data_IF_636362286559
#
_entry.id   IF_636362286559
#
_cell.length_a   1.000
_cell.length_b   1.000
_cell.length_c   1.000
_cell.angle_alpha   90.00
_cell.angle_beta   90.00
_cell.angle_gamma   90.00
#
_symmetry.space_group_name_H-M   'P 1'
#
loop_
_entity.id
_entity.type
_entity.pdbx_description
1 polymer ?
#
# COMPACT_ATOMS: atom_id res chain seq x y z
N UNK A 1 -14.88 -1.73 -11.74
CA UNK A 1 -14.15 -1.53 -10.53
C UNK A 1 -13.05 -2.39 -10.29
N UNK A 2 -12.43 -3.10 -11.27
CA UNK A 2 -11.23 -3.95 -11.16
C UNK A 2 -10.38 -3.74 -11.38
N UNK A 3 -10.06 -3.03 -12.83
CA UNK A 3 -8.97 -2.59 -13.08
C UNK A 3 -8.05 -2.08 -12.51
N UNK A 4 -8.85 -0.53 -11.70
CA UNK A 4 -8.07 -0.24 -11.07
C UNK A 4 -6.93 -0.69 -9.71
N UNK A 5 -7.95 -2.15 -9.54
CA UNK A 5 -7.06 -3.00 -7.82
C UNK A 5 -5.88 -3.37 -8.52
N UNK A 6 -5.67 -3.89 -10.00
CA UNK A 6 -4.64 -4.47 -11.10
C UNK A 6 -3.84 -4.06 -10.90
N UNK A 7 -4.00 -2.49 -11.52
CA UNK A 7 -2.52 -1.52 -11.70
C UNK A 7 -2.19 -1.28 -10.70
N UNK A 8 -3.40 -0.75 -9.13
CA UNK A 8 -2.42 -0.26 -8.21
C UNK A 8 -1.61 -1.85 -7.68
N UNK A 9 -1.85 -3.05 -7.41
CA UNK A 9 -0.86 -3.99 -6.97
C UNK A 9 -0.03 -4.43 -7.92
N UNK A 10 -0.48 -4.43 -9.54
CA UNK A 10 1.02 -4.21 -10.29
C UNK A 10 2.09 -3.19 -10.21
N UNK A 11 1.47 -2.34 -9.80
CA UNK A 11 2.49 -0.76 -9.78
C UNK A 11 3.36 -1.17 -8.91
N UNK A 12 2.43 -1.78 -7.57
CA UNK A 12 3.25 -1.75 -6.18
C UNK A 12 4.21 -3.33 -6.53
N UNK A 13 4.00 -4.39 -6.88
CA UNK A 13 4.82 -5.49 -7.05
C UNK A 13 5.76 -5.33 -8.08
N UNK A 14 5.38 -4.31 -9.13
CA UNK A 14 6.76 -3.98 -9.88
C UNK A 14 7.52 -2.79 -10.04
N UNK A 15 7.09 -2.23 -9.02
CA UNK A 15 8.08 -0.97 -8.61
C UNK A 15 9.40 -1.24 -8.07
N UNK A 16 10.20 -0.61 -7.93
CA UNK A 16 12.03 -0.89 -7.35
C UNK A 16 11.69 -0.26 -6.33
N UNK A 17 10.36 0.26 -5.47
CA UNK A 17 10.88 0.62 -4.10
C UNK A 17 8.86 0.17 -3.78
N UNK A 18 8.40 -0.99 -2.84
CA UNK A 18 6.94 -1.02 -3.47
C UNK A 18 6.53 -0.28 -2.38
N UNK A 19 7.30 -0.37 -0.88
CA UNK A 19 6.66 0.54 0.06
C UNK A 19 6.45 1.91 -0.22
N UNK A 20 7.60 2.95 -1.20
CA UNK A 20 7.06 3.96 -1.57
C UNK A 20 6.02 3.90 -2.61
N UNK A 21 5.91 3.66 -3.52
CA UNK A 21 4.51 3.46 -4.11
C UNK A 21 3.39 2.50 -3.13
N UNK A 22 3.16 1.71 -2.35
CA UNK A 22 2.12 2.08 -1.32
C UNK A 22 2.07 3.03 -0.56
N UNK A 23 3.17 3.77 -0.19
CA UNK A 23 2.85 5.02 0.70
C UNK A 23 1.87 5.96 -0.63
N UNK A 24 2.24 6.40 -2.04
CA UNK A 24 1.93 7.23 -2.55
C UNK A 24 0.36 6.61 -2.55
N UNK A 25 0.01 5.51 -3.11
CA UNK A 25 -1.58 4.80 -3.08
C UNK A 25 -2.18 5.19 -2.09
N UNK A 26 -1.52 5.04 -0.75
CA UNK A 26 -2.18 5.37 0.58
C UNK A 26 -2.66 6.80 1.02
N UNK A 27 -1.98 7.80 0.24
CA UNK A 27 -2.08 9.06 0.32
C UNK A 27 -3.28 9.27 -0.27
N UNK A 28 -3.25 8.91 -1.61
CA UNK A 28 -4.20 9.11 -2.90
C UNK A 28 -5.56 8.49 -2.10
N UNK A 29 -5.79 7.47 -1.98
CA UNK A 29 -7.03 6.75 -1.43
C UNK A 29 -7.26 7.42 0.42
N UNK A 30 -6.56 7.95 0.99
CA UNK A 30 -6.54 8.67 2.64
C UNK A 30 -6.57 7.68 3.13
N UNK A 31 -5.91 6.67 3.17
CA UNK A 31 -6.11 5.35 4.10
C UNK A 31 -4.73 5.20 4.60
N UNK A 32 -4.92 5.12 6.32
CA UNK A 32 -3.83 5.02 7.32
C UNK A 32 -2.56 4.21 7.01
N UNK A 33 -1.97 4.09 8.04
CA UNK A 33 -1.13 3.12 8.39
C UNK A 33 -1.62 2.14 9.15
N UNK A 34 -2.13 2.52 10.31
CA UNK A 34 -3.09 1.24 11.42
C UNK A 34 -4.38 0.73 10.54
N UNK A 35 -4.95 1.51 9.63
CA UNK A 35 -6.26 0.86 8.82
C UNK A 35 -5.25 -0.19 7.60
N UNK A 36 -4.17 -0.19 6.90
CA UNK A 36 -3.63 -0.63 6.82
C UNK A 36 -2.68 -2.19 7.12
N UNK A 37 -2.41 -1.68 8.55
CA UNK A 37 -1.98 -2.62 9.19
C UNK A 37 -2.94 -3.71 9.76
N UNK A 38 -4.11 -3.23 10.32
CA UNK A 38 -5.07 -3.98 10.06
C UNK A 38 -5.30 -5.13 9.76
N UNK A 39 -5.90 -4.72 8.33
CA UNK A 39 -6.05 -5.15 7.11
C UNK A 39 -5.20 -6.62 6.65
N UNK A 40 -3.37 -6.10 6.97
CA UNK A 40 -2.67 -7.09 6.43
C UNK A 40 -2.15 -7.97 7.48
N UNK A 41 -2.54 -7.75 9.18
CA UNK A 41 -2.35 -8.26 10.26
C UNK A 41 -0.98 -7.94 10.21
N UNK A 42 -0.76 -7.07 10.24
CA UNK A 42 0.72 -6.85 10.39
C UNK A 42 1.12 -5.19 11.19
N UNK A 43 2.41 -5.20 11.87
CA UNK A 43 2.58 -4.21 12.97
C UNK A 43 2.60 -2.68 11.79
N UNK A 44 2.07 -1.39 12.40
CA UNK A 44 1.85 -0.40 11.74
C UNK A 44 3.30 -0.35 11.77
N UNK A 45 4.70 -0.41 12.46
CA UNK A 45 5.95 -0.38 12.23
C UNK A 45 6.33 -1.05 10.84
N UNK A 46 5.95 -2.35 10.48
CA UNK A 46 6.22 -2.81 9.34
C UNK A 46 5.50 -2.05 7.89
N UNK A 47 4.40 -1.57 8.55
CA UNK A 47 3.79 -0.40 7.12
C UNK A 47 4.89 0.54 7.18
N UNK A 48 5.50 1.08 7.94
CA UNK A 48 6.52 2.71 7.71
C UNK A 48 8.09 2.25 7.68
N UNK A 49 8.00 0.86 7.92
CA UNK A 49 9.72 0.34 7.37
C UNK A 49 9.72 0.40 5.60
N UNK A 50 8.34 -0.45 4.68
CA UNK A 50 8.20 -0.19 3.60
C UNK A 50 8.06 0.95 2.58
#
# INVERSE_FOLDING_TARGET
MDALKVKVAGEIALSSSPGATMRKWREIFGVTQSQLSKEFGVSVSTISDY
#
